data_IF_590514079420
#
_entry.id   IF_590514079420
#
_cell.length_a   1.000
_cell.length_b   1.000
_cell.length_c   1.000
_cell.angle_alpha   90.00
_cell.angle_beta   90.00
_cell.angle_gamma   90.00
#
_symmetry.space_group_name_H-M   'P 1'
#
loop_
_entity.id
_entity.type
_entity.pdbx_description
1 polymer ?
#
# COMPACT_ATOMS: atom_id res chain seq x y z
N UNK A 1 -18.50 -1.08 -14.28
CA UNK A 1 -18.54 -0.33 -12.99
C UNK A 1 -18.07 0.74 -12.83
N UNK A 2 -16.44 1.06 -12.90
CA UNK A 2 -15.96 2.25 -13.09
C UNK A 2 -16.52 3.27 -13.49
N UNK A 3 -16.25 2.99 -15.28
CA UNK A 3 -17.07 4.17 -16.26
C UNK A 3 -18.46 4.23 -16.08
N UNK A 4 -19.21 3.36 -15.67
CA UNK A 4 -20.46 3.46 -15.08
C UNK A 4 -20.34 4.72 -14.07
N UNK A 5 -19.87 4.61 -13.08
CA UNK A 5 -19.93 5.05 -12.11
C UNK A 5 -19.80 6.72 -12.41
N UNK A 6 -18.90 7.07 -12.97
CA UNK A 6 -18.75 8.27 -13.55
C UNK A 6 -17.79 9.31 -12.09
N UNK A 7 -17.14 8.67 -11.54
CA UNK A 7 -16.87 9.34 -10.10
C UNK A 7 -15.84 10.37 -10.32
N UNK A 8 -15.97 11.74 -9.45
CA UNK A 8 -15.25 12.44 -9.99
C UNK A 8 -14.00 12.45 -9.03
N UNK A 9 -12.97 11.77 -9.44
CA UNK A 9 -11.97 11.68 -9.20
C UNK A 9 -10.76 12.53 -9.62
N UNK A 10 -10.07 13.61 -8.80
CA UNK A 10 -8.90 14.00 -8.95
C UNK A 10 -7.58 13.50 -9.58
N UNK A 11 -7.32 11.83 -9.14
CA UNK A 11 -6.40 10.85 -9.04
C UNK A 11 -6.60 9.52 -9.05
N UNK A 12 -6.08 8.98 -9.77
CA UNK A 12 -6.14 7.76 -9.60
C UNK A 12 -4.72 6.88 -9.56
N UNK A 13 -4.62 5.91 -8.97
CA UNK A 13 -3.20 5.28 -9.44
C UNK A 13 -3.92 3.46 -8.78
N UNK A 14 -3.42 2.69 -9.81
CA UNK A 14 -3.46 1.25 -9.34
C UNK A 14 -2.42 0.32 -9.68
N UNK A 15 -2.42 -0.57 -8.77
CA UNK A 15 -1.13 -1.77 -8.43
C UNK A 15 -1.77 -3.03 -7.90
N UNK A 16 -1.01 -3.86 -7.91
CA UNK A 16 -1.54 -4.75 -7.24
C UNK A 16 -0.72 -6.38 -6.36
N UNK A 17 -1.18 -6.95 -5.77
CA UNK A 17 -2.73 -7.34 -5.66
C UNK A 17 -3.13 -6.91 -4.48
N UNK A 18 -4.35 -6.79 -4.23
CA UNK A 18 -5.33 -6.27 -3.10
C UNK A 18 -4.70 -7.31 -1.72
N UNK A 19 -4.43 -6.62 -0.84
CA UNK A 19 -3.80 -6.99 0.34
C UNK A 19 -4.97 -7.56 1.20
N UNK A 20 -6.23 -6.50 1.42
CA UNK A 20 -7.40 -6.87 2.48
C UNK A 20 -8.52 -6.36 1.15
N UNK A 21 -9.78 -6.87 1.56
CA UNK A 21 -10.98 -7.01 0.43
C UNK A 21 -11.94 -7.06 1.47
N UNK A 22 -12.71 -6.41 1.63
CA UNK A 22 -14.20 -6.72 2.66
C UNK A 22 -13.91 -6.56 3.99
N UNK A 23 -12.36 -6.41 4.47
CA UNK A 23 -11.92 -6.71 5.99
C UNK A 23 -11.46 -8.44 5.75
N UNK A 24 -11.46 -8.67 4.99
CA UNK A 24 -10.60 -10.27 5.10
C UNK A 24 -9.20 -10.30 3.86
N UNK A 25 -8.45 -10.79 4.26
CA UNK A 25 -7.06 -11.54 3.69
C UNK A 25 -7.09 -11.80 2.27
N UNK A 26 -6.33 -11.29 1.36
CA UNK A 26 -6.55 -12.02 0.04
C UNK A 26 -6.36 -13.70 0.14
N UNK A 27 -7.13 -14.43 -0.32
CA UNK A 27 -7.77 -15.78 0.09
C UNK A 27 -6.37 -16.61 -0.68
N UNK A 28 -5.41 -16.17 -1.73
CA UNK A 28 -3.90 -16.53 -2.29
C UNK A 28 -2.81 -16.53 -1.31
N UNK A 29 -2.82 -15.41 0.06
CA UNK A 29 -1.56 -15.27 0.47
C UNK A 29 -1.13 -16.54 1.72
N UNK A 30 -0.44 -17.22 1.78
CA UNK A 30 -0.42 -17.83 2.63
C UNK A 30 0.31 -16.88 3.69
N UNK A 31 0.08 -17.23 5.37
CA UNK A 31 0.18 -16.25 6.11
C UNK A 31 1.62 -16.15 6.48
N UNK A 32 2.58 -16.58 6.08
CA UNK A 32 3.74 -16.32 6.25
C UNK A 32 4.89 -16.55 5.05
N UNK A 33 4.09 -16.51 3.68
CA UNK A 33 4.91 -17.52 2.93
C UNK A 33 6.09 -17.49 2.12
N UNK A 34 6.40 -17.90 1.46
CA UNK A 34 8.24 -18.06 1.40
C UNK A 34 8.98 -16.54 0.72
N UNK A 35 8.22 -15.74 -0.05
CA UNK A 35 8.44 -14.82 -0.57
C UNK A 35 9.07 -13.31 0.20
N UNK A 36 10.17 -13.24 0.70
CA UNK A 36 10.73 -11.79 1.25
C UNK A 36 10.67 -10.87 0.46
N UNK A 37 10.46 -9.32 0.81
CA UNK A 37 10.72 -8.32 -0.02
C UNK A 37 10.36 -7.13 0.55
N UNK A 38 11.08 -6.27 0.90
CA UNK A 38 10.53 -5.09 0.95
C UNK A 38 9.29 -4.88 0.73
N UNK A 39 8.07 -4.51 1.37
CA UNK A 39 6.81 -4.47 0.83
C UNK A 39 6.14 -2.64 1.04
N UNK A 40 5.45 -2.24 0.17
CA UNK A 40 4.47 -0.73 0.13
C UNK A 40 3.51 -1.40 0.30
N UNK A 41 2.42 -0.52 0.43
CA UNK A 41 1.05 -0.83 -0.12
C UNK A 41 0.37 1.08 0.84
N UNK A 42 -0.68 0.67 0.70
CA UNK A 42 -2.24 1.88 0.44
C UNK A 42 -2.98 1.39 1.47
N UNK A 43 -3.76 1.66 3.14
CA UNK A 43 -4.98 1.31 3.63
C UNK A 43 -6.07 2.38 3.27
N UNK A 44 -6.86 1.92 3.21
CA UNK A 44 -7.92 2.73 4.02
C UNK A 44 -8.68 2.47 5.05
N UNK A 45 -8.65 3.05 5.83
CA UNK A 45 -9.43 3.14 7.36
C UNK A 45 -10.81 3.45 7.44
N UNK A 46 -11.21 4.39 7.19
CA UNK A 46 -12.43 4.97 7.07
C UNK A 46 -12.48 6.04 6.14
N UNK A 47 -13.77 6.34 5.81
CA UNK A 47 -14.38 7.55 4.54
C UNK A 47 -13.01 8.57 4.58
N UNK A 48 -12.00 9.06 5.37
CA UNK A 48 -11.57 10.27 5.54
C UNK A 48 -9.42 10.01 6.07
N UNK A 49 -9.21 8.60 6.20
CA UNK A 49 -8.40 8.43 6.57
C UNK A 49 -7.81 7.16 5.87
N UNK A 50 -6.45 7.86 4.99
CA UNK A 50 -5.83 6.22 4.10
C UNK A 50 -4.52 6.55 4.99
N UNK A 51 -3.85 4.81 5.01
CA UNK A 51 -2.53 4.53 5.43
C UNK A 51 -1.89 4.41 4.56
N UNK A 52 -0.39 4.93 4.24
CA UNK A 52 0.55 4.13 3.43
C UNK A 52 1.42 3.79 4.52
N UNK A 53 2.10 2.63 4.00
CA UNK A 53 3.24 1.96 4.62
C UNK A 53 4.02 0.83 4.03
N UNK A 54 5.67 1.36 4.43
CA UNK A 54 6.63 0.55 3.73
C UNK A 54 7.35 0.07 5.15
N UNK A 55 7.58 -1.64 4.58
CA UNK A 55 8.58 -2.30 6.16
C UNK A 55 10.07 -1.78 5.52
N UNK A 56 10.47 -1.75 6.74
CA UNK A 56 11.90 -1.57 6.85
C UNK A 56 13.05 -2.88 6.80
N UNK A 57 12.15 -3.77 7.05
CA UNK A 57 13.06 -5.06 6.77
C UNK A 57 11.87 -6.15 5.57
N UNK A 58 12.78 -7.04 5.25
CA UNK A 58 12.03 -7.90 3.99
C UNK A 58 10.72 -9.00 4.92
N UNK A 59 9.63 -8.38 4.18
CA UNK A 59 8.84 -9.56 4.98
C UNK A 59 7.79 -10.53 3.96
N UNK A 60 6.78 -10.82 4.08
CA UNK A 60 6.12 -11.84 3.65
C UNK A 60 5.00 -10.83 3.04
N UNK A 61 4.34 -11.40 2.09
CA UNK A 61 3.19 -10.42 2.05
C UNK A 61 1.91 -11.09 2.70
N UNK A 62 1.56 -12.01 3.24
CA UNK A 62 0.81 -12.45 4.09
C UNK A 62 0.90 -11.59 5.32
N UNK A 63 2.11 -11.63 5.90
CA UNK A 63 2.58 -10.87 7.15
C UNK A 63 1.83 -9.50 7.00
N UNK A 64 2.11 -9.01 5.38
CA UNK A 64 2.35 -7.57 5.39
C UNK A 64 1.00 -7.18 5.20
N UNK A 65 0.01 -7.77 4.72
CA UNK A 65 -1.43 -8.08 4.57
C UNK A 65 -2.41 -7.51 6.10
N UNK A 66 -1.73 -8.73 7.08
CA UNK A 66 -2.17 -8.92 8.45
C UNK A 66 -1.74 -7.61 9.02
N UNK A 67 -0.32 -6.68 8.41
CA UNK A 67 -0.34 -5.47 9.37
C UNK A 67 -1.67 -4.54 9.08
N UNK A 68 -2.27 -4.51 7.79
CA UNK A 68 -3.20 -3.88 7.42
C UNK A 68 -4.68 -4.02 7.64
N UNK A 69 -4.73 -5.41 8.04
CA UNK A 69 -6.55 -5.88 8.49
C UNK A 69 -6.00 -5.98 10.12
N UNK A 70 -5.10 -6.39 10.58
CA UNK A 70 -5.67 -6.59 11.90
C UNK A 70 -4.96 -5.44 12.88
N UNK A 71 -3.28 -4.65 12.58
CA UNK A 71 -3.49 -3.49 13.68
C UNK A 71 -3.50 -2.71 12.69
N UNK A 72 -3.68 -2.23 11.40
CA UNK A 72 -3.81 -0.76 11.12
C UNK A 72 -5.41 -0.73 10.37
N UNK A 73 -6.07 -1.90 11.23
CA UNK A 73 -7.54 -1.53 11.06
C UNK A 73 -8.18 -1.37 9.53
N UNK A 74 -7.65 -1.70 8.58
CA UNK A 74 -7.80 -0.70 6.96
C UNK A 74 -8.96 -1.87 6.57
N UNK A 75 -9.92 -1.68 6.36
CA UNK A 75 -10.72 -2.93 5.64
C UNK A 75 -10.81 -3.26 3.90
N UNK A 76 -9.73 -2.30 3.73
CA UNK A 76 -9.63 -2.35 2.21
C UNK A 76 -8.25 -2.37 2.06
N UNK A 77 -7.38 -2.68 1.15
CA UNK A 77 -5.96 -2.49 1.28
C UNK A 77 -5.14 -3.29 -0.26
N UNK A 78 -4.20 -1.97 -0.95
CA UNK A 78 -3.36 -2.40 -1.93
C UNK A 78 -2.11 -2.57 -1.74
N UNK A 79 -1.60 -3.43 -2.50
CA UNK A 79 0.11 -3.21 -2.42
C UNK A 79 0.70 -2.62 -3.62
N UNK A 80 1.50 -1.67 -3.31
CA UNK A 80 2.13 -1.42 -4.37
C UNK A 80 3.17 -1.67 -4.98
N UNK A 81 4.29 -1.33 -5.34
CA UNK A 81 5.39 -2.06 -6.22
C UNK A 81 6.59 -2.69 -5.26
N UNK A 82 6.58 -4.30 -5.31
CA UNK A 82 7.61 -5.05 -4.99
C UNK A 82 9.28 -4.69 -4.55
N UNK A 83 9.54 -4.32 -5.46
CA UNK A 83 11.23 -4.08 -5.85
C UNK A 83 11.40 -2.60 -5.83
N UNK A 84 11.04 -1.71 -6.60
CA UNK A 84 11.21 -0.63 -6.18
C UNK A 84 10.07 0.13 -5.30
N UNK A 85 10.62 0.35 -3.79
CA UNK A 85 9.83 0.92 -2.92
C UNK A 85 11.04 2.12 -2.04
N UNK A 86 10.28 2.96 -2.04
CA UNK A 86 10.95 4.33 -1.84
C UNK A 86 9.82 4.85 -0.80
N UNK A 87 10.70 5.28 0.57
CA UNK A 87 9.75 6.39 1.10
C UNK A 87 10.48 7.53 1.50
N UNK A 88 10.14 8.92 1.27
CA UNK A 88 10.82 10.15 2.12
C UNK A 88 9.80 11.09 2.90
N UNK A 89 10.82 11.54 4.02
CA UNK A 89 10.14 12.40 4.77
C UNK A 89 10.05 14.18 4.30
N UNK A 90 10.61 14.49 3.09
CA UNK A 90 11.01 14.96 2.23
C UNK A 90 12.11 16.10 2.74
N UNK A 91 13.03 15.90 3.68
CA UNK A 91 14.38 15.35 3.79
C UNK A 91 15.55 14.86 3.35
N UNK A 92 14.69 13.46 3.56
CA UNK A 92 15.95 12.55 3.35
C UNK A 92 15.18 11.33 3.18
N UNK A 93 15.64 10.77 2.52
CA UNK A 93 15.05 8.99 1.94
C UNK A 93 15.27 8.36 3.13
N UNK A 94 13.96 7.68 3.73
CA UNK A 94 13.86 6.75 4.70
C UNK A 94 14.11 5.22 4.15
N UNK A 95 13.54 5.02 3.63
CA UNK A 95 13.69 3.35 3.17
C UNK A 95 13.72 3.79 1.39
N UNK A 96 14.14 3.07 0.48
CA UNK A 96 15.10 2.77 -0.77
C UNK A 96 15.22 4.37 -1.35
N UNK A 97 15.13 4.30 -2.85
CA UNK A 97 15.53 5.86 -3.90
C UNK A 97 16.98 5.53 -3.93
N UNK A 98 17.45 4.54 -4.65
CA UNK A 98 18.16 3.80 -5.15
C UNK A 98 17.95 3.14 -6.59
N UNK A 99 16.61 3.59 -7.07
CA UNK A 99 16.30 3.16 -8.18
C UNK A 99 15.52 4.74 -8.88
N UNK A 100 14.92 4.58 -10.10
CA UNK A 100 13.97 5.61 -10.61
C UNK A 100 12.96 4.67 -10.33
N UNK A 101 12.08 5.65 -9.91
CA UNK A 101 10.94 5.89 -8.98
C UNK A 101 9.61 5.83 -10.31
N UNK A 102 8.67 5.17 -10.34
CA UNK A 102 7.43 5.29 -11.57
C UNK A 102 6.71 6.32 -10.70
N UNK A 103 5.21 5.93 -10.53
CA UNK A 103 4.22 7.03 -9.97
C UNK A 103 4.66 7.08 -8.38
N UNK A 104 4.34 8.15 -7.65
CA UNK A 104 5.11 8.81 -6.53
C UNK A 104 3.30 9.47 -6.08
N UNK A 105 3.26 9.02 -4.27
CA UNK A 105 2.23 9.88 -3.81
C UNK A 105 3.09 10.54 -2.36
N UNK A 106 2.74 11.66 -2.97
CA UNK A 106 2.98 12.75 -2.04
C UNK A 106 1.97 13.36 -0.94
N UNK A 107 1.93 13.78 0.16
CA UNK A 107 1.32 13.84 1.18
C UNK A 107 1.90 15.69 1.63
N UNK A 108 0.90 16.53 1.11
CA UNK A 108 1.38 17.95 1.71
C UNK A 108 -0.03 18.34 2.47
N UNK A 109 0.29 19.56 3.16
CA UNK A 109 -0.66 20.51 3.63
C UNK A 109 -1.50 21.10 2.99
N UNK A 110 -2.86 21.36 2.49
CA UNK A 110 -3.95 21.93 1.93
C UNK A 110 -3.67 23.19 1.55
N UNK A 111 -3.51 23.89 0.79
CA UNK A 111 -3.12 25.19 0.55
C UNK A 111 -4.34 25.71 0.41
#
# INVERSE_FOLDING_TARGET
AYAAAKPDVAFATQSGPMLVIDGRLHPRFEANGTSRHIRNGVGVRDENGVVLAISRSQVSLGSFARLFRDELHCPTALFFDGVVSALSNGERMIVGGNYPAGPIIAVSAKR
#
